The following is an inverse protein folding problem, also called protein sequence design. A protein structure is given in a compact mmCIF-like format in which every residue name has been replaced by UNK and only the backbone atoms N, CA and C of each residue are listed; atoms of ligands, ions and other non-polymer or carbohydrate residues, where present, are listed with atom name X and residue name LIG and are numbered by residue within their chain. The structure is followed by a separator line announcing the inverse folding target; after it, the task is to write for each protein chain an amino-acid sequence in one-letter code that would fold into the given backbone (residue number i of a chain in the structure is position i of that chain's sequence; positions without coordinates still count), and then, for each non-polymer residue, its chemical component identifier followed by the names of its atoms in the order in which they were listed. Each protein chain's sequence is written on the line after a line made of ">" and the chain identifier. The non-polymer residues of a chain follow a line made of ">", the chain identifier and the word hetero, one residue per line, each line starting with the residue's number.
data_IF_648852369957
#
_entry.id   IF_648852369957
#
_cell.length_a   1.000
_cell.length_b   1.000
_cell.length_c   1.000
_cell.angle_alpha   90.00
_cell.angle_beta   90.00
_cell.angle_gamma   90.00
#
_symmetry.space_group_name_H-M   'P 1'
#
loop_
_entity.id
_entity.type
_entity.pdbx_description
1 polymer ?
#
# COMPACT_ATOMS: atom_id res chain seq x y z
N UNK A 1 -14.54 -13.23 -13.17
CA UNK A 1 -15.01 -13.86 -12.04
C UNK A 1 -15.84 -12.66 -10.70
N UNK A 2 -16.45 -13.06 -9.79
CA UNK A 2 -16.44 -12.11 -8.79
C UNK A 2 -15.33 -11.42 -7.89
N UNK A 3 -15.79 -9.99 -8.27
CA UNK A 3 -14.20 -8.99 -7.40
C UNK A 3 -14.72 -8.40 -6.05
N UNK A 4 -15.91 -8.37 -6.29
CA UNK A 4 -16.55 -7.46 -5.29
C UNK A 4 -18.08 -8.65 -4.68
N UNK A 5 -18.06 -8.62 -3.35
CA UNK A 5 -19.14 -9.01 -2.53
C UNK A 5 -19.60 -8.62 -1.16
N UNK A 6 -20.61 -8.07 -1.00
CA UNK A 6 -21.28 -7.53 0.16
C UNK A 6 -22.45 -8.29 0.63
N UNK A 7 -22.23 -8.19 1.92
CA UNK A 7 -22.97 -9.35 2.80
C UNK A 7 -23.58 -8.50 4.40
N UNK A 8 -24.50 -8.58 4.09
CA UNK A 8 -25.67 -7.69 5.39
C UNK A 8 -25.93 -8.71 6.38
N UNK A 9 -25.60 -8.35 7.47
CA UNK A 9 -26.40 -9.10 8.97
C UNK A 9 -26.78 -8.11 10.03
N UNK A 10 -28.50 -8.09 9.59
CA UNK A 10 -28.87 -7.48 10.27
C UNK A 10 -29.14 -7.80 12.08
N UNK A 11 -28.97 -6.88 12.50
CA UNK A 11 -29.08 -7.00 14.43
C UNK A 11 -29.99 -7.37 14.76
N UNK A 12 -31.23 -7.09 14.76
CA UNK A 12 -32.58 -6.97 14.96
C UNK A 12 -33.43 -5.80 14.84
N UNK A 13 -34.55 -5.88 15.50
CA UNK A 13 -35.03 -4.33 15.05
C UNK A 13 -34.85 -2.91 15.83
N UNK A 14 -34.05 -1.89 15.44
CA UNK A 14 -34.17 -0.24 16.09
C UNK A 14 -32.52 -0.65 16.14
N UNK A 15 -31.66 -1.32 15.65
CA UNK A 15 -30.37 -1.95 15.71
C UNK A 15 -29.59 -1.68 14.21
N UNK A 16 -28.53 -0.99 14.07
CA UNK A 16 -27.78 -1.14 13.06
C UNK A 16 -26.93 -2.30 12.88
N UNK A 17 -27.01 -2.94 11.73
CA UNK A 17 -26.39 -4.13 11.06
C UNK A 17 -24.78 -3.58 11.17
N UNK A 18 -24.47 -5.28 10.38
CA UNK A 18 -22.44 -4.94 9.67
C UNK A 18 -22.98 -4.93 8.47
N UNK A 19 -22.01 -4.78 7.86
CA UNK A 19 -22.03 -4.63 6.26
C UNK A 19 -20.53 -5.36 6.40
N UNK A 20 -20.28 -6.32 5.67
CA UNK A 20 -18.97 -7.36 5.47
C UNK A 20 -18.96 -6.77 3.53
N UNK A 21 -17.95 -5.92 3.53
CA UNK A 21 -17.76 -5.93 1.87
C UNK A 21 -16.28 -6.30 1.69
N UNK A 22 -16.00 -7.17 1.23
CA UNK A 22 -14.93 -8.00 0.59
C UNK A 22 -14.74 -7.79 -1.34
N UNK A 23 -13.59 -7.38 -1.48
CA UNK A 23 -12.96 -6.52 -2.59
C UNK A 23 -11.69 -7.45 -3.48
N UNK A 24 -11.92 -8.15 -3.83
CA UNK A 24 -10.37 -8.93 -4.57
C UNK A 24 -8.93 -8.00 -4.82
N UNK A 25 -8.18 -8.18 -4.26
CA UNK A 25 -7.32 -7.23 -4.35
C UNK A 25 -6.45 -6.52 -5.56
N UNK A 26 -6.84 -7.47 -6.61
CA UNK A 26 -6.74 -7.11 -8.17
C UNK A 26 -7.57 -5.99 -8.59
N UNK A 27 -8.71 -5.20 -7.43
CA UNK A 27 -9.49 -4.36 -7.80
C UNK A 27 -9.56 -3.26 -6.59
N UNK A 28 -8.55 -3.32 -6.29
CA UNK A 28 -8.50 -2.52 -4.34
C UNK A 28 -7.09 -2.20 -4.04
N UNK A 29 -6.63 -1.54 -3.43
CA UNK A 29 -5.95 -1.12 -2.52
C UNK A 29 -5.90 -0.55 -1.16
N UNK A 30 -5.08 -0.25 -0.09
CA UNK A 30 -5.34 0.83 1.11
C UNK A 30 -5.80 2.29 0.65
N UNK A 31 -5.89 2.97 -0.39
CA UNK A 31 -6.10 4.05 -0.58
C UNK A 31 -7.07 4.04 -1.40
N UNK A 32 -7.67 3.08 -2.35
CA UNK A 32 -9.26 2.49 -2.39
C UNK A 32 -10.04 2.60 -1.45
N UNK A 33 -9.54 2.08 -0.71
CA UNK A 33 -10.88 2.03 0.84
C UNK A 33 -11.06 3.44 0.96
N UNK A 34 -10.01 4.55 1.32
CA UNK A 34 -10.57 5.42 1.73
C UNK A 34 -10.85 6.46 0.86
N UNK A 35 -11.32 6.22 -0.27
CA UNK A 35 -12.36 6.63 -1.24
C UNK A 35 -13.62 5.67 -1.06
N UNK A 36 -13.60 4.74 -1.13
CA UNK A 36 -14.82 3.89 -0.86
C UNK A 36 -15.80 3.69 -0.07
N UNK A 37 -15.15 3.82 1.46
CA UNK A 37 -16.31 3.82 2.56
C UNK A 37 -16.90 5.18 2.85
N UNK A 38 -16.26 6.36 2.67
CA UNK A 38 -16.59 7.46 2.39
C UNK A 38 -17.75 7.82 1.68
N UNK A 39 -17.70 7.19 0.22
CA UNK A 39 -18.54 7.29 -0.96
C UNK A 39 -19.64 5.97 -0.44
N UNK A 40 -19.53 5.51 0.43
CA UNK A 40 -20.66 4.33 0.71
C UNK A 40 -21.31 4.86 1.91
N UNK A 41 -20.66 5.67 2.57
CA UNK A 41 -21.54 6.27 3.53
C UNK A 41 -22.62 7.26 2.94
N UNK A 42 -22.01 8.45 2.16
CA UNK A 42 -22.26 9.28 1.35
C UNK A 42 -23.49 8.26 0.85
N UNK A 43 -23.67 7.60 -0.46
CA UNK A 43 -24.77 7.02 -0.90
C UNK A 43 -25.76 6.63 0.01
N UNK A 44 -25.52 5.98 0.96
CA UNK A 44 -26.87 5.14 2.40
C UNK A 44 -26.75 6.27 2.86
N UNK A 45 -26.75 7.82 3.38
CA UNK A 45 -27.06 8.69 4.13
C UNK A 45 -28.21 9.48 2.75
N UNK A 46 -27.45 10.10 1.75
CA UNK A 46 -28.32 10.22 0.16
C UNK A 46 -29.43 9.79 -0.48
N UNK A 47 -28.83 8.30 -0.64
CA UNK A 47 -29.46 7.31 -1.74
C UNK A 47 -28.94 7.62 -3.49
N UNK A 48 -28.26 8.52 -3.25
CA UNK A 48 -27.41 8.61 -4.37
C UNK A 48 -26.00 8.47 -4.34
N UNK A 49 -25.38 7.83 -5.39
CA UNK A 49 -23.74 7.57 -5.35
C UNK A 49 -22.97 9.04 -5.72
N UNK A 50 -21.99 9.06 -4.95
CA UNK A 50 -20.95 10.02 -5.45
C UNK A 50 -20.69 9.98 -7.20
N UNK A 51 -20.21 11.06 -7.61
CA UNK A 51 -19.97 11.58 -8.66
C UNK A 51 -18.35 10.54 -9.45
N UNK A 52 -18.52 10.00 -10.04
CA UNK A 52 -17.28 9.21 -10.68
C UNK A 52 -16.32 9.65 -11.12
N UNK A 53 -15.48 9.21 -10.72
CA UNK A 53 -13.81 9.99 -10.58
C UNK A 53 -13.27 10.26 -12.29
N UNK A 54 -12.94 11.08 -12.87
CA UNK A 54 -12.61 11.74 -14.07
C UNK A 54 -11.84 9.90 -15.01
N UNK A 55 -10.70 9.88 -14.22
CA UNK A 55 -10.08 8.54 -15.12
C UNK A 55 -10.72 7.21 -14.44
N UNK A 56 -10.54 6.56 -15.18
CA UNK A 56 -11.21 5.06 -15.51
C UNK A 56 -9.58 4.20 -15.13
N UNK A 57 -9.23 3.25 -14.39
CA UNK A 57 -7.99 2.35 -14.20
C UNK A 57 -8.15 1.49 -15.14
N UNK A 58 -8.76 1.60 -16.69
CA UNK A 58 -8.52 1.25 -17.60
C UNK A 58 -8.01 2.76 -18.70
N UNK A 59 -8.07 3.59 -18.48
CA UNK A 59 -7.57 4.84 -19.00
C UNK A 59 -6.34 4.77 -18.49
N UNK A 60 -6.20 5.03 -17.38
CA UNK A 60 -4.52 5.16 -16.43
C UNK A 60 -4.14 3.74 -16.72
N UNK A 61 -4.33 2.78 -17.07
CA UNK A 61 -3.51 1.79 -17.02
C UNK A 61 -3.04 1.49 -18.89
N UNK A 62 -4.07 2.18 -19.90
CA UNK A 62 -3.59 2.72 -21.20
C UNK A 62 -2.32 3.77 -21.20
N UNK A 63 -2.71 4.71 -20.65
CA UNK A 63 -1.79 5.65 -20.68
C UNK A 63 -0.33 5.55 -19.79
N UNK A 64 -0.33 4.58 -18.66
CA UNK A 64 0.69 3.79 -18.15
C UNK A 64 1.95 3.25 -19.29
N UNK A 65 1.03 2.25 -19.83
CA UNK A 65 2.10 1.57 -21.18
C UNK A 65 1.86 1.68 -22.41
N UNK A 66 1.37 3.15 -22.49
CA UNK A 66 1.12 3.93 -23.99
C UNK A 66 3.02 3.76 -24.53
N UNK A 67 3.95 4.45 -23.43
CA UNK A 67 5.39 4.48 -24.56
C UNK A 67 6.00 2.89 -23.76
N UNK A 68 6.22 2.23 -24.45
CA UNK A 68 7.16 1.02 -24.28
C UNK A 68 8.57 1.33 -23.71
N UNK A 69 9.29 2.41 -24.07
CA UNK A 69 10.52 3.06 -24.23
C UNK A 69 10.51 3.64 -22.41
N UNK A 70 9.30 4.40 -22.25
CA UNK A 70 9.29 5.24 -21.03
C UNK A 70 10.42 4.70 -19.88
N UNK A 71 10.46 3.35 -19.45
CA UNK A 71 10.62 3.14 -18.57
C UNK A 71 12.55 2.04 -18.85
N UNK A 72 12.85 2.21 -20.27
CA UNK A 72 14.31 1.76 -20.41
C UNK A 72 15.47 2.12 -19.97
N UNK A 73 15.37 3.81 -19.97
CA UNK A 73 15.98 5.00 -19.12
C UNK A 73 16.52 4.29 -17.71
N UNK A 74 15.81 3.86 -17.20
CA UNK A 74 15.98 3.38 -15.70
C UNK A 74 16.40 1.88 -15.90
N UNK A 75 16.79 0.97 -16.22
CA UNK A 75 17.06 -0.30 -16.24
C UNK A 75 18.72 -0.44 -16.22
N UNK A 76 19.56 0.73 -16.31
CA UNK A 76 20.64 0.53 -15.65
C UNK A 76 21.14 0.75 -14.54
N UNK A 77 19.75 1.52 -13.73
CA UNK A 77 19.99 2.05 -12.49
C UNK A 77 19.70 0.50 -11.66
N UNK A 78 18.28 0.49 -12.25
CA UNK A 78 18.00 -1.63 -11.58
C UNK A 78 18.85 -2.33 -11.78
N UNK A 79 19.49 -2.77 -12.73
CA UNK A 79 20.38 -3.42 -13.10
C UNK A 79 21.40 -3.49 -11.91
N UNK A 80 22.14 -2.67 -12.02
CA UNK A 80 23.65 -1.90 -10.99
C UNK A 80 22.99 -2.46 -9.61
N UNK A 81 21.43 -2.08 -9.26
CA UNK A 81 21.14 -2.30 -7.09
C UNK A 81 20.82 -3.55 -7.06
N UNK A 82 20.83 -4.32 -8.56
CA UNK A 82 20.18 -5.83 -8.40
C UNK A 82 22.26 -6.82 -8.42
N UNK A 83 22.92 -6.63 -8.91
CA UNK A 83 24.30 -6.68 -9.60
C UNK A 83 25.00 -6.96 -8.44
N UNK A 84 25.41 -6.89 -6.93
CA UNK A 84 25.24 -7.26 -6.06
C UNK A 84 24.25 -7.87 -4.53
N UNK A 85 23.40 -8.45 -5.10
CA UNK A 85 22.42 -8.51 -4.06
C UNK A 85 22.64 -9.15 -3.08
N UNK A 86 22.49 -8.53 -1.87
CA UNK A 86 22.52 -9.06 -0.77
C UNK A 86 21.91 -10.42 -0.81
N UNK A 87 22.68 -11.48 0.49
CA UNK A 87 21.67 -12.64 0.32
C UNK A 87 20.27 -12.38 1.40
N UNK A 88 19.61 -13.24 0.94
CA UNK A 88 17.89 -12.93 1.43
C UNK A 88 17.84 -13.35 2.87
N UNK A 89 17.77 -11.99 4.18
CA UNK A 89 17.31 -12.67 5.35
C UNK A 89 16.69 -13.73 5.79
N UNK A 90 17.18 -14.49 5.81
CA UNK A 90 16.05 -16.18 5.90
C UNK A 90 16.30 -16.45 7.25
N UNK A 91 15.82 -17.49 8.14
CA UNK A 91 16.10 -18.31 8.81
C UNK A 91 16.72 -19.52 8.37
N UNK A 92 17.42 -19.72 9.03
CA UNK A 92 18.92 -21.61 8.75
C UNK A 92 18.29 -22.47 7.97
N UNK A 93 16.48 -23.08 8.72
CA UNK A 93 15.48 -24.01 8.01
C UNK A 93 14.61 -23.33 7.29
N UNK A 94 14.58 -22.25 6.63
CA UNK A 94 13.48 -21.80 5.61
C UNK A 94 13.06 -22.12 4.44
N UNK A 95 14.38 -22.88 3.88
CA UNK A 95 14.13 -24.16 2.41
C UNK A 95 13.81 -25.73 3.34
N UNK A 96 13.73 -26.12 4.53
CA UNK A 96 12.72 -27.12 4.36
C UNK A 96 11.41 -27.40 4.83
N UNK A 97 11.47 -26.00 5.44
CA UNK A 97 9.37 -26.05 6.26
C UNK A 97 8.91 -25.85 5.00
N UNK A 98 7.50 -25.76 5.18
CA UNK A 98 6.50 -25.07 4.63
C UNK A 98 6.10 -24.12 5.15
N UNK A 99 6.53 -22.96 4.15
CA UNK A 99 5.96 -21.63 5.10
C UNK A 99 4.31 -21.53 5.06
N UNK A 100 4.27 -21.78 6.90
CA UNK A 100 2.54 -20.89 6.93
C UNK A 100 3.03 -19.59 7.71
N UNK A 101 2.59 -18.26 6.67
CA UNK A 101 2.11 -16.96 7.47
C UNK A 101 1.76 -17.03 8.33
N UNK A 102 3.24 -16.71 9.67
CA UNK A 102 2.42 -15.93 11.35
C UNK A 102 2.22 -14.39 11.34
N UNK A 103 1.74 -14.12 12.12
CA UNK A 103 1.52 -12.42 12.59
C UNK A 103 2.10 -12.01 13.70
N UNK A 104 3.18 -11.60 14.14
CA UNK A 104 3.22 -11.05 15.25
C UNK A 104 3.14 -8.98 14.93
N UNK A 105 2.81 -8.66 15.73
CA UNK A 105 2.26 -7.06 16.35
C UNK A 105 2.59 -6.95 17.33
N UNK A 106 3.16 -5.34 17.50
CA UNK A 106 3.30 -4.41 17.98
C UNK A 106 3.17 -3.32 17.78
N UNK A 107 2.78 -2.51 19.09
CA UNK A 107 2.34 -0.77 18.71
C UNK A 107 3.03 -0.28 19.66
N UNK A 108 3.55 0.47 19.11
CA UNK A 108 4.05 2.23 19.85
C UNK A 108 3.03 2.71 19.98
N UNK A 109 3.20 3.45 21.68
CA UNK A 109 2.34 4.53 22.65
C UNK A 109 2.41 5.35 21.98
N UNK A 110 1.42 6.41 21.61
CA UNK A 110 1.30 7.62 21.18
C UNK A 110 2.30 9.13 21.66
N UNK A 111 3.18 8.68 22.74
CA UNK A 111 4.28 9.35 22.87
C UNK A 111 5.67 9.25 22.23
N UNK A 112 5.55 7.65 21.76
CA UNK A 112 6.64 7.79 20.88
C UNK A 112 5.88 7.93 18.91
N UNK A 113 4.88 7.74 19.06
CA UNK A 113 4.15 7.90 17.75
C UNK A 113 4.40 9.34 16.87
N UNK A 114 3.37 10.32 18.22
CA UNK A 114 3.68 11.49 17.91
C UNK A 114 4.77 12.56 17.02
N UNK A 115 5.99 12.26 17.87
CA UNK A 115 7.05 12.90 17.18
C UNK A 115 8.12 12.13 16.41
N UNK A 116 7.70 10.94 16.23
CA UNK A 116 8.45 9.94 15.23
C UNK A 116 7.52 10.77 14.04
N UNK A 117 6.18 10.89 13.66
CA UNK A 117 5.42 11.25 12.86
C UNK A 117 5.44 12.41 12.56
N UNK A 118 6.30 13.53 13.35
CA UNK A 118 6.52 15.16 13.44
C UNK A 118 8.09 15.54 13.44
N UNK A 119 8.12 15.95 15.18
CA UNK A 119 8.96 16.54 15.20
C UNK A 119 10.72 15.64 15.25
N UNK A 120 10.73 14.54 14.99
CA UNK A 120 12.07 13.29 14.58
C UNK A 120 11.76 13.43 13.24
N UNK A 121 10.97 13.06 12.56
CA UNK A 121 11.25 13.24 10.98
C UNK A 121 11.58 14.54 10.33
N UNK A 122 11.07 16.01 10.82
CA UNK A 122 11.45 17.27 10.78
C UNK A 122 13.02 17.36 10.96
N UNK A 123 13.44 17.08 12.00
CA UNK A 123 15.21 17.42 12.65
C UNK A 123 15.87 16.59 11.81
N UNK A 124 15.83 15.29 11.54
CA UNK A 124 16.62 14.60 10.27
C UNK A 124 16.22 15.04 8.71
N UNK A 125 15.22 16.03 7.62
CA UNK A 125 14.56 16.51 6.69
C UNK A 125 13.93 14.87 6.23
N UNK A 126 14.06 14.41 7.16
CA UNK A 126 13.07 12.87 6.45
C UNK A 126 11.61 12.90 6.52
N UNK A 127 10.91 11.70 5.79
CA UNK A 127 9.67 11.23 6.11
C UNK A 127 9.53 10.18 7.03
N UNK A 128 8.35 9.99 8.00
CA UNK A 128 8.10 9.10 8.62
C UNK A 128 8.77 7.36 8.06
N UNK A 129 8.34 7.35 7.20
CA UNK A 129 8.59 6.16 6.38
C UNK A 129 9.99 5.60 5.97
N UNK A 130 10.89 6.78 6.16
CA UNK A 130 12.30 6.45 5.50
C UNK A 130 13.03 6.46 7.21
N UNK A 131 12.30 6.69 8.12
CA UNK A 131 12.73 6.48 9.81
C UNK A 131 12.73 5.05 9.93
N UNK A 132 11.27 4.62 9.81
CA UNK A 132 10.93 3.12 9.80
C UNK A 132 11.54 1.99 8.80
N UNK A 133 11.65 2.21 7.58
CA UNK A 133 12.82 1.75 6.72
C UNK A 133 14.13 1.89 7.41
N UNK A 134 14.63 3.10 8.13
CA UNK A 134 15.89 3.39 8.99
C UNK A 134 16.23 2.14 9.76
N UNK A 135 14.94 1.95 10.61
CA UNK A 135 14.78 1.27 12.05
C UNK A 135 14.85 -0.25 11.70
N UNK A 136 14.05 -0.58 10.90
CA UNK A 136 14.07 -2.04 9.83
C UNK A 136 15.39 -2.47 9.16
N UNK A 137 16.39 -1.48 8.35
CA UNK A 137 17.51 -2.54 8.41
C UNK A 137 18.31 -2.08 9.33
N UNK A 138 18.59 -1.33 9.86
CA UNK A 138 18.89 -1.51 11.32
C UNK A 138 19.08 -2.71 12.16
N UNK A 139 17.87 -3.21 12.42
CA UNK A 139 17.24 -4.14 13.24
C UNK A 139 17.35 -5.30 12.50
N UNK A 140 17.47 -5.56 11.05
CA UNK A 140 17.50 -7.18 10.33
C UNK A 140 19.19 -7.08 10.16
N UNK A 141 19.28 -6.18 9.75
CA UNK A 141 20.93 -6.33 8.84
C UNK A 141 22.37 -6.06 10.07
N UNK A 142 21.71 -4.99 10.75
CA UNK A 142 22.68 -4.44 11.79
C UNK A 142 23.31 -3.39 10.83
N UNK A 143 24.78 -4.05 10.52
CA UNK A 143 25.92 -2.81 9.88
C UNK A 143 26.06 -4.04 8.38
N UNK A 144 25.20 -4.90 7.88
CA UNK A 144 25.13 -5.62 6.92
C UNK A 144 24.43 -4.84 5.56
N UNK A 145 24.53 -4.53 4.03
CA UNK A 145 23.51 -4.24 3.46
C UNK A 145 21.97 -5.38 3.65
N UNK A 146 21.30 -5.11 3.38
CA UNK A 146 19.80 -5.78 3.25
C UNK A 146 19.10 -4.94 1.82
N UNK A 147 18.87 -5.88 1.19
CA UNK A 147 17.59 -5.71 0.11
C UNK A 147 16.46 -5.35 0.72
N UNK A 148 15.81 -4.21 0.17
CA UNK A 148 14.07 -4.24 0.67
C UNK A 148 13.23 -4.11 -0.18
N UNK A 149 12.34 -4.52 -0.50
CA UNK A 149 11.21 -4.60 -0.95
C UNK A 149 10.36 -3.53 -0.50
N UNK A 150 10.16 -2.07 -1.32
CA UNK A 150 9.52 -1.25 -1.15
C UNK A 150 8.39 -0.73 -2.11
N UNK A 151 7.13 -1.17 -1.27
CA UNK A 151 5.33 -0.64 -1.75
C UNK A 151 4.75 0.94 -1.43
N UNK A 152 4.54 1.24 -2.94
CA UNK A 152 4.52 2.74 -2.92
C UNK A 152 2.55 2.63 -3.18
N UNK A 153 1.99 3.82 -3.15
CA UNK A 153 0.57 3.93 -3.93
C UNK A 153 0.23 3.77 -5.29
N UNK A 154 1.53 3.78 -6.05
CA UNK A 154 1.78 3.96 -7.99
C UNK A 154 0.67 5.06 -7.78
N UNK A 155 0.55 5.77 -7.96
CA UNK A 155 -0.37 7.27 -7.94
C UNK A 155 0.25 8.40 -8.22
N UNK A 156 1.37 8.35 -9.27
CA UNK A 156 2.24 9.37 -9.41
C UNK A 156 1.42 9.92 -10.57
N UNK A 157 0.93 11.43 -10.57
CA UNK A 157 0.33 12.33 -11.44
C UNK A 157 1.74 12.60 -13.01
N UNK A 158 2.67 12.37 -12.62
CA UNK A 158 3.69 12.42 -13.47
C UNK A 158 3.61 12.23 -14.63
N UNK A 159 2.87 10.50 -14.18
CA UNK A 159 3.13 9.37 -15.52
C UNK A 159 1.77 9.58 -16.09
N UNK A 160 0.66 10.26 -15.92
CA UNK A 160 -0.48 10.77 -16.48
C UNK A 160 -0.84 12.23 -16.41
N UNK A 161 -0.43 13.12 -17.24
CA UNK A 161 -0.74 14.59 -17.65
C UNK A 161 -2.46 14.83 -17.04
N UNK A 162 -2.85 15.34 -16.63
CA UNK A 162 -4.47 15.45 -15.96
C UNK A 162 -5.08 14.63 -15.79
N UNK A 163 -4.48 13.28 -15.23
CA UNK A 163 -5.11 12.05 -14.41
C UNK A 163 -5.71 12.32 -12.98
N UNK A 164 -6.71 12.08 -12.96
CA UNK A 164 -7.35 11.99 -11.22
C UNK A 164 -7.01 10.81 -10.70
N UNK A 165 -5.92 10.91 -9.78
CA UNK A 165 -5.45 9.17 -9.29
C UNK A 165 -5.79 8.93 -8.07
#
# INVERSE_FOLDING_TARGET
>A
GVLVRAVWFPRGPGRDGRLLLLVHHLAVDGVSWRILLPDLAHAVATGTPPARPGTSFAHWSGELYADPERFAVERPHWDGVLADRPAPIAPDDAANTPHTPGELRTELAPDLTAPLLTATAAAFHARPDELLLAALVHAVGGDTPVLVDLESHGRHEELASGADL
#
